data_IF_090240113028
#
_entry.id   IF_090240113028
#
_cell.length_a   1.000
_cell.length_b   1.000
_cell.length_c   1.000
_cell.angle_alpha   90.00
_cell.angle_beta   90.00
_cell.angle_gamma   90.00
#
_symmetry.space_group_name_H-M   'P 1'
#
loop_
_entity.id
_entity.type
_entity.pdbx_description
1 polymer ?
#
# COMPACT_ATOMS: atom_id res chain seq x y z
N UNK A 1 -4.40 20.74 -24.26
CA UNK A 1 -4.87 19.35 -25.14
C UNK A 1 -6.50 18.61 -24.61
N UNK A 2 -6.84 17.66 -25.24
CA UNK A 2 -8.46 17.51 -24.95
C UNK A 2 -8.49 15.77 -24.92
N UNK A 3 -9.08 15.14 -23.58
CA UNK A 3 -9.66 14.11 -23.24
C UNK A 3 -10.54 13.64 -24.05
N UNK A 4 -10.49 12.30 -24.95
CA UNK A 4 -11.65 11.76 -25.21
C UNK A 4 -11.55 10.87 -24.06
N UNK A 5 -12.83 10.00 -23.93
CA UNK A 5 -13.03 9.23 -22.97
C UNK A 5 -13.84 7.68 -23.60
N UNK A 6 -14.27 6.65 -22.81
CA UNK A 6 -15.19 5.66 -23.40
C UNK A 6 -15.26 4.85 -24.60
N UNK A 7 -13.31 4.84 -24.92
CA UNK A 7 -13.28 4.13 -26.18
C UNK A 7 -12.91 2.67 -25.79
N UNK A 8 -14.24 1.85 -26.46
CA UNK A 8 -13.92 0.52 -26.15
C UNK A 8 -13.33 -0.35 -27.57
N UNK A 9 -12.47 -1.20 -26.86
CA UNK A 9 -11.72 -2.09 -27.82
C UNK A 9 -11.89 -3.30 -27.72
N UNK A 10 -11.69 -4.37 -28.53
CA UNK A 10 -11.60 -5.71 -28.80
C UNK A 10 -10.26 -5.95 -27.92
N UNK A 11 -9.92 -6.66 -27.05
CA UNK A 11 -8.68 -7.12 -26.61
C UNK A 11 -7.66 -7.86 -27.10
N UNK A 12 -8.06 -8.21 -28.71
CA UNK A 12 -7.40 -8.48 -29.73
C UNK A 12 -7.11 -7.32 -30.55
N UNK A 13 -7.61 -6.44 -30.69
CA UNK A 13 -7.33 -5.08 -31.67
C UNK A 13 -5.98 -4.45 -30.90
N UNK A 14 -5.04 -3.89 -31.86
CA UNK A 14 -3.99 -3.16 -31.86
C UNK A 14 -4.18 -2.46 -30.91
N UNK A 15 -3.28 -1.52 -30.13
CA UNK A 15 -3.55 -0.20 -29.74
C UNK A 15 -3.35 0.68 -30.71
N UNK A 16 -2.68 0.92 -31.72
CA UNK A 16 -2.12 1.77 -32.57
C UNK A 16 -3.69 1.61 -33.55
N UNK A 17 -4.14 0.55 -34.06
CA UNK A 17 -5.36 -0.27 -34.54
C UNK A 17 -6.74 1.17 -33.68
N UNK A 18 -6.36 0.99 -32.67
CA UNK A 18 -7.66 2.21 -31.48
C UNK A 18 -7.10 3.24 -32.24
N UNK A 19 -6.06 3.70 -31.71
CA UNK A 19 -5.41 5.26 -32.22
C UNK A 19 -6.23 5.80 -33.60
N UNK A 20 -5.84 5.10 -34.77
CA UNK A 20 -5.96 5.13 -36.31
C UNK A 20 -7.46 5.20 -36.31
N UNK A 21 -8.41 4.48 -35.44
CA UNK A 21 -10.10 4.44 -35.52
C UNK A 21 -10.64 5.56 -34.89
N UNK A 22 -9.64 6.50 -33.91
CA UNK A 22 -9.76 7.11 -33.17
C UNK A 22 -9.88 9.08 -34.17
N UNK A 23 -8.65 8.95 -34.90
CA UNK A 23 -8.33 9.60 -36.26
C UNK A 23 -9.50 9.72 -37.06
N UNK A 24 -9.78 8.87 -37.35
CA UNK A 24 -10.36 8.75 -38.77
C UNK A 24 -12.09 9.47 -37.88
N UNK A 25 -12.40 8.83 -37.01
CA UNK A 25 -14.01 9.10 -36.04
C UNK A 25 -14.05 10.28 -35.96
N UNK A 26 -12.63 11.19 -35.69
CA UNK A 26 -12.67 12.50 -35.41
C UNK A 26 -12.69 13.98 -36.14
N UNK A 27 -11.87 12.73 -37.49
CA UNK A 27 -11.32 13.92 -38.67
C UNK A 27 -10.34 14.19 -38.44
N UNK A 28 -9.29 13.78 -37.80
CA UNK A 28 -8.03 14.36 -37.63
C UNK A 28 -7.05 13.93 -38.01
N UNK A 29 -6.41 15.31 -38.73
CA UNK A 29 -4.93 14.93 -39.45
C UNK A 29 -4.08 14.20 -38.55
N UNK A 30 -2.97 13.74 -39.41
CA UNK A 30 -1.67 12.47 -39.45
C UNK A 30 -0.86 13.44 -38.13
N UNK A 31 -0.55 13.99 -38.54
CA UNK A 31 0.06 15.12 -37.56
C UNK A 31 0.02 15.89 -35.97
N UNK A 32 -1.64 15.45 -35.85
CA UNK A 32 -2.01 15.88 -34.73
C UNK A 32 -2.12 14.55 -33.70
N UNK A 33 -0.86 14.67 -32.79
CA UNK A 33 -0.60 13.98 -32.16
C UNK A 33 -2.03 13.20 -30.95
N UNK A 34 -1.74 11.84 -31.03
CA UNK A 34 -3.00 10.86 -30.34
C UNK A 34 -2.26 10.03 -29.63
N UNK A 35 -2.49 10.20 -28.40
CA UNK A 35 -1.94 9.10 -27.03
C UNK A 35 -2.68 8.30 -26.19
N UNK A 36 -2.69 7.48 -25.66
CA UNK A 36 -3.35 6.82 -24.66
C UNK A 36 -3.08 7.61 -23.55
N UNK A 37 -3.73 8.12 -22.51
CA UNK A 37 -4.22 8.89 -21.93
C UNK A 37 -4.49 7.44 -20.58
N UNK A 38 -5.56 7.18 -20.54
CA UNK A 38 -5.90 5.65 -19.87
C UNK A 38 -6.09 4.26 -20.22
N UNK A 39 -5.74 3.18 -19.83
CA UNK A 39 -6.27 1.80 -20.63
C UNK A 39 -7.07 1.39 -19.32
N UNK A 40 -8.31 0.75 -19.14
CA UNK A 40 -8.71 -0.38 -18.40
C UNK A 40 -9.00 -1.83 -18.82
N UNK A 41 -9.54 -2.35 -18.13
CA UNK A 41 -10.11 -3.72 -18.72
C UNK A 41 -11.46 -3.66 -18.13
N UNK A 42 -12.67 -4.24 -19.04
CA UNK A 42 -13.92 -3.62 -18.65
C UNK A 42 -13.93 -5.43 -18.75
N UNK A 43 -14.43 -6.19 -17.67
CA UNK A 43 -14.06 -7.69 -17.34
C UNK A 43 -15.81 -8.00 -16.38
N UNK A 44 -16.56 -6.50 -16.46
CA UNK A 44 -18.45 -7.29 -16.31
C UNK A 44 -18.88 -8.20 -16.46
N UNK A 45 -18.35 -8.51 -18.05
CA UNK A 45 -18.82 -9.44 -19.19
C UNK A 45 -18.13 -10.34 -19.31
N UNK A 46 -17.77 -11.57 -19.03
CA UNK A 46 -16.83 -12.66 -19.35
C UNK A 46 -17.23 -13.29 -20.61
N UNK A 47 -18.10 -12.83 -21.22
CA UNK A 47 -18.24 -13.15 -22.33
C UNK A 47 -17.85 -11.85 -23.75
N UNK A 48 -17.50 -10.98 -23.29
CA UNK A 48 -17.28 -9.74 -24.15
C UNK A 48 -16.11 -8.62 -23.61
N UNK A 49 -14.81 -9.20 -22.78
CA UNK A 49 -14.22 -8.29 -22.34
C UNK A 49 -13.54 -7.37 -23.18
N UNK A 50 -13.38 -6.36 -22.94
CA UNK A 50 -12.83 -5.18 -23.71
C UNK A 50 -11.74 -4.54 -22.96
N UNK A 51 -10.89 -3.89 -24.00
CA UNK A 51 -10.02 -2.84 -23.38
C UNK A 51 -10.87 -1.26 -23.42
N UNK A 52 -11.20 -0.57 -22.41
CA UNK A 52 -11.56 1.21 -22.38
C UNK A 52 -10.44 2.00 -22.07
N UNK A 53 -10.62 2.69 -23.29
CA UNK A 53 -9.39 3.89 -23.81
C UNK A 53 -9.76 5.08 -23.43
N UNK A 54 -9.10 6.10 -23.17
CA UNK A 54 -9.26 7.77 -22.87
C UNK A 54 -7.60 7.93 -23.58
N UNK A 55 -8.01 8.91 -24.93
CA UNK A 55 -6.80 9.43 -25.64
C UNK A 55 -6.91 10.70 -25.13
N UNK A 56 -5.52 11.11 -24.95
CA UNK A 56 -4.72 12.57 -24.97
C UNK A 56 -5.01 13.14 -26.57
N UNK A 57 -5.52 14.23 -27.31
CA UNK A 57 -5.43 14.71 -28.22
C UNK A 57 -4.82 16.11 -27.91
N UNK A 58 -3.73 16.12 -28.86
CA UNK A 58 -2.78 17.21 -28.64
C UNK A 58 -3.63 18.72 -30.01
N UNK A 59 -4.67 19.01 -29.87
CA UNK A 59 -5.18 20.47 -30.84
C UNK A 59 -5.77 21.45 -29.80
N UNK A 60 -5.62 22.88 -30.76
CA UNK A 60 -6.33 23.63 -29.90
C UNK A 60 -7.81 23.40 -30.24
N UNK A 61 -8.01 22.84 -31.31
CA UNK A 61 -9.85 22.85 -32.06
C UNK A 61 -10.85 21.79 -30.61
N UNK A 62 -11.78 22.40 -31.33
CA UNK A 62 -12.93 21.98 -29.90
C UNK A 62 -13.42 20.65 -30.81
N UNK A 63 -13.11 19.29 -29.81
CA UNK A 63 -13.66 17.94 -29.54
C UNK A 63 -14.98 17.73 -29.29
N UNK A 64 -15.68 17.01 -30.46
CA UNK A 64 -17.17 17.28 -28.73
C UNK A 64 -17.01 15.89 -27.95
N UNK A 65 -17.56 16.14 -27.02
CA UNK A 65 -17.56 15.29 -25.68
C UNK A 65 -15.84 15.40 -25.53
N UNK A 66 -15.12 16.02 -25.56
CA UNK A 66 -13.85 16.38 -24.98
C UNK A 66 -13.47 16.66 -23.46
N UNK A 67 -12.85 16.48 -22.51
CA UNK A 67 -12.40 17.62 -21.32
C UNK A 67 -11.38 18.19 -21.19
N UNK A 68 -10.93 19.03 -20.67
CA UNK A 68 -9.78 19.89 -20.57
C UNK A 68 -8.51 18.63 -19.47
N UNK A 69 -7.45 18.67 -20.24
CA UNK A 69 -6.46 18.18 -19.07
C UNK A 69 -6.64 19.26 -18.09
N UNK A 70 -6.66 18.70 -17.00
CA UNK A 70 -6.05 19.04 -15.34
C UNK A 70 -5.04 19.01 -15.42
N UNK A 71 -4.02 19.81 -15.48
CA UNK A 71 -2.39 19.77 -15.41
C UNK A 71 -2.64 20.83 -14.02
N UNK A 72 -1.68 19.77 -13.12
CA UNK A 72 -0.89 20.25 -12.21
C UNK A 72 0.70 20.40 -12.28
N UNK A 73 0.96 21.81 -12.76
CA UNK A 73 1.88 22.02 -12.53
C UNK A 73 2.63 22.22 -11.31
N UNK A 74 3.89 21.60 -10.71
CA UNK A 74 4.08 22.33 -9.53
C UNK A 74 5.29 22.80 -9.81
N UNK A 75 5.69 24.34 -9.56
CA UNK A 75 5.96 25.39 -9.19
C UNK A 75 6.71 25.62 -8.47
N UNK A 76 8.08 25.23 -8.30
CA UNK A 76 8.74 26.08 -7.19
C UNK A 76 8.53 27.20 -6.56
N UNK A 77 7.92 27.67 -5.75
CA UNK A 77 7.58 28.89 -4.84
C UNK A 77 9.18 29.27 -4.64
N UNK A 78 9.30 30.49 -4.10
CA UNK A 78 10.63 31.43 -4.07
C UNK A 78 11.66 30.50 -2.95
N UNK A 79 12.96 30.69 -2.63
CA UNK A 79 13.70 30.01 -1.90
C UNK A 79 13.04 30.22 -0.44
N UNK A 80 13.12 29.01 0.66
CA UNK A 80 12.57 29.05 1.73
C UNK A 80 14.11 29.53 2.50
N UNK A 81 13.79 30.91 3.59
CA UNK A 81 14.73 31.69 3.86
C UNK A 81 14.92 31.17 5.64
N UNK A 82 13.81 29.87 6.06
CA UNK A 82 14.05 29.52 7.56
C UNK A 82 14.75 28.63 7.70
N UNK A 83 14.77 28.18 8.98
CA UNK A 83 15.26 26.65 9.51
C UNK A 83 15.11 25.75 8.68
N UNK A 84 16.12 24.78 8.42
CA UNK A 84 15.64 23.53 7.85
C UNK A 84 14.93 22.44 8.09
N UNK A 85 13.86 22.57 7.59
CA UNK A 85 12.33 21.40 8.07
C UNK A 85 12.95 19.88 8.05
N UNK A 86 12.59 19.61 9.28
CA UNK A 86 12.86 17.94 9.79
C UNK A 86 12.09 17.03 9.46
N UNK A 87 12.20 16.44 8.65
CA UNK A 87 11.04 14.81 8.21
C UNK A 87 11.18 14.00 8.84
N UNK A 88 10.67 12.99 9.75
CA UNK A 88 10.46 12.06 10.61
C UNK A 88 10.01 10.81 9.87
N UNK A 89 10.78 9.98 9.51
CA UNK A 89 10.40 8.82 8.38
C UNK A 89 10.62 9.25 7.21
N UNK A 90 10.96 7.69 6.24
CA UNK A 90 11.27 7.98 5.06
C UNK A 90 10.53 7.06 4.05
N UNK A 91 9.18 6.80 4.38
CA UNK A 91 8.13 5.97 3.80
C UNK A 91 7.32 7.31 2.90
N UNK A 92 6.81 6.60 1.31
CA UNK A 92 6.09 7.24 0.83
C UNK A 92 6.03 8.79 1.52
N UNK A 93 5.11 9.35 2.26
CA UNK A 93 4.96 10.54 2.90
C UNK A 93 5.99 11.33 2.95
N UNK A 94 7.35 10.56 3.78
CA UNK A 94 7.92 11.33 4.47
C UNK A 94 9.20 11.56 3.10
N UNK A 95 9.04 10.97 2.05
CA UNK A 95 10.30 10.98 1.29
C UNK A 95 9.14 11.88 -0.14
N UNK A 96 8.11 11.95 -0.41
CA UNK A 96 7.71 12.68 -1.07
C UNK A 96 7.73 14.57 -0.46
N UNK A 97 7.53 14.59 0.35
CA UNK A 97 7.20 16.03 1.50
C UNK A 97 8.90 16.30 1.26
N UNK A 98 9.87 15.77 2.09
CA UNK A 98 11.18 15.72 1.37
C UNK A 98 11.84 16.03 0.51
N UNK A 99 11.17 15.42 -1.01
CA UNK A 99 11.62 15.88 -1.85
C UNK A 99 10.95 17.19 -2.64
N UNK A 100 9.70 17.36 -2.64
CA UNK A 100 9.13 19.05 -2.69
C UNK A 100 9.65 19.96 -2.04
N UNK A 101 9.65 19.50 -0.56
CA UNK A 101 10.88 21.02 -0.05
C UNK A 101 12.37 21.12 -0.64
N UNK A 102 13.02 20.02 -0.93
CA UNK A 102 14.49 20.32 -1.37
C UNK A 102 13.92 20.82 -2.56
N UNK A 103 12.94 20.65 -3.75
CA UNK A 103 12.45 21.35 -4.74
C UNK A 103 12.35 22.99 -4.72
N UNK A 104 11.48 23.24 -3.31
CA UNK A 104 11.68 24.53 -3.46
C UNK A 104 13.05 25.34 -2.53
N UNK A 105 13.96 24.74 -2.61
CA UNK A 105 15.13 25.17 -1.79
C UNK A 105 15.13 25.10 -0.50
N UNK A 106 14.35 24.36 0.01
CA UNK A 106 14.27 24.38 1.70
C UNK A 106 15.53 23.20 2.51
N UNK A 107 16.29 22.19 1.88
CA UNK A 107 16.93 21.49 2.36
C UNK A 107 16.48 21.10 3.60
N UNK A 108 15.60 19.81 3.57
CA UNK A 108 15.24 19.03 4.26
C UNK A 108 15.88 17.78 5.42
N UNK A 109 16.17 17.85 6.38
CA UNK A 109 16.72 17.03 6.97
C UNK A 109 15.74 15.92 6.91
N UNK A 110 16.13 14.80 6.83
CA UNK A 110 15.38 13.46 6.78
C UNK A 110 15.87 12.52 7.69
N UNK A 111 15.28 12.30 8.98
CA UNK A 111 15.93 10.74 9.95
C UNK A 111 14.87 9.64 9.05
N UNK A 112 15.35 8.47 9.31
CA UNK A 112 14.84 7.02 9.14
C UNK A 112 15.61 6.21 10.19
N UNK A 113 14.28 5.52 11.18
CA UNK A 113 14.94 5.16 11.96
C UNK A 113 15.96 3.32 11.77
N UNK A 114 15.43 3.04 10.46
CA UNK A 114 15.90 1.88 9.36
C UNK A 114 17.16 2.27 8.56
N UNK A 115 17.71 1.49 8.12
CA UNK A 115 18.36 1.15 7.14
C UNK A 115 18.20 1.80 5.87
N UNK A 116 18.73 1.95 5.07
CA UNK A 116 18.55 2.67 3.34
C UNK A 116 18.16 0.95 2.95
N UNK A 117 18.06 1.07 1.39
CA UNK A 117 16.80 0.24 0.77
C UNK A 117 17.45 -0.66 0.55
N UNK A 118 18.79 -0.96 0.36
CA UNK A 118 19.98 -2.28 -0.23
C UNK A 118 20.65 -3.01 1.40
N UNK A 119 20.86 -1.97 2.32
CA UNK A 119 20.70 -2.66 3.50
C UNK A 119 20.00 -3.38 4.26
N UNK A 120 18.56 -2.62 4.33
CA UNK A 120 17.39 -3.18 4.55
C UNK A 120 16.82 -4.42 4.17
N UNK A 121 16.67 -4.18 2.89
CA UNK A 121 16.87 -5.87 1.90
C UNK A 121 17.14 -7.14 2.58
N UNK A 122 18.85 -6.63 2.77
CA UNK A 122 19.84 -7.74 3.34
C UNK A 122 19.07 -8.53 4.64
N UNK A 123 18.85 -7.30 5.78
CA UNK A 123 18.18 -7.74 6.80
C UNK A 123 16.64 -8.37 6.84
N UNK A 124 15.73 -7.92 5.91
CA UNK A 124 14.59 -8.75 5.65
C UNK A 124 14.94 -9.84 5.01
N UNK A 125 15.69 -10.26 4.28
CA UNK A 125 16.27 -11.46 3.94
C UNK A 125 16.69 -12.44 4.49
N UNK A 126 17.29 -11.60 5.76
CA UNK A 126 18.15 -12.74 6.85
C UNK A 126 17.03 -13.29 8.01
N UNK A 127 15.89 -12.02 7.84
CA UNK A 127 14.88 -12.38 8.79
C UNK A 127 14.18 -13.54 8.09
N UNK A 128 13.70 -13.83 7.00
CA UNK A 128 12.55 -14.56 6.59
C UNK A 128 13.41 -15.96 5.95
N UNK A 129 14.69 -16.10 6.32
CA UNK A 129 15.72 -17.28 6.22
C UNK A 129 15.65 -18.00 7.49
N UNK A 130 14.81 -17.06 8.30
CA UNK A 130 14.82 -17.66 9.95
C UNK A 130 16.10 -16.97 11.27
N UNK A 131 16.02 -15.98 10.31
CA UNK A 131 17.62 -14.95 11.18
C UNK A 131 16.72 -14.15 12.25
N UNK A 132 17.32 -13.68 13.43
CA UNK A 132 16.62 -12.84 14.18
C UNK A 132 15.96 -11.86 13.30
N UNK A 133 14.81 -10.84 13.50
CA UNK A 133 14.34 -9.59 13.19
C UNK A 133 15.26 -8.43 13.87
N UNK A 134 15.44 -7.29 13.08
CA UNK A 134 16.34 -6.12 13.64
C UNK A 134 14.66 -5.21 13.73
N UNK A 135 14.63 -4.71 14.99
CA UNK A 135 13.14 -4.00 14.81
C UNK A 135 13.12 -2.84 14.53
N UNK A 136 14.17 -2.20 14.29
CA UNK A 136 14.57 -1.03 13.47
C UNK A 136 14.64 -1.08 12.49
N UNK A 137 14.87 -2.10 11.46
CA UNK A 137 15.44 -2.11 9.97
C UNK A 137 14.51 -3.30 9.48
N UNK A 138 13.62 -3.77 8.75
CA UNK A 138 12.63 -4.85 8.16
C UNK A 138 11.58 -4.22 7.85
N UNK A 139 10.40 -4.97 7.21
CA UNK A 139 9.19 -4.84 6.24
C UNK A 139 8.86 -3.84 6.31
N UNK A 140 8.51 -2.69 8.07
CA UNK A 140 7.64 -1.83 8.32
C UNK A 140 8.84 -0.43 8.20
N UNK A 141 10.09 -0.55 8.74
CA UNK A 141 10.87 0.25 8.60
C UNK A 141 12.04 0.17 7.66
N UNK A 142 12.41 1.62 7.27
CA UNK A 142 13.77 1.85 6.91
C UNK A 142 12.84 2.28 5.42
N UNK A 143 13.69 2.66 4.44
CA UNK A 143 13.86 3.32 3.10
C UNK A 143 12.90 2.90 2.75
N UNK A 144 11.70 3.94 2.09
CA UNK A 144 10.48 3.24 0.91
C UNK A 144 9.56 3.02 2.28
N UNK A 145 9.68 2.80 3.74
CA UNK A 145 8.73 2.26 4.17
C UNK A 145 8.21 0.62 3.86
N UNK A 146 7.20 0.26 4.37
CA UNK A 146 6.49 -0.26 4.13
C UNK A 146 6.14 -1.29 2.48
N UNK A 147 5.80 0.15 1.81
CA UNK A 147 5.90 -0.22 0.52
C UNK A 147 6.73 -0.37 -0.58
N UNK A 148 8.08 -0.47 -0.26
CA UNK A 148 9.61 -1.43 -0.78
C UNK A 148 9.31 -2.44 -0.39
N UNK A 149 8.07 -3.00 0.53
CA UNK A 149 7.88 -4.79 0.03
C UNK A 149 6.81 -5.34 0.29
N UNK A 150 5.90 -4.57 -0.93
CA UNK A 150 4.52 -4.66 -1.15
C UNK A 150 4.35 -5.14 -2.91
N UNK A 151 2.62 -4.90 -3.41
CA UNK A 151 2.94 -4.80 -4.68
C UNK A 151 3.09 -3.49 -5.53
N UNK A 152 3.46 -2.96 -4.77
CA UNK A 152 3.66 -1.06 -5.13
C UNK A 152 2.67 -0.47 -6.18
N UNK A 153 1.56 -0.99 -5.84
CA UNK A 153 0.01 -0.71 -6.30
C UNK A 153 -0.51 1.17 -6.06
N UNK A 154 -0.68 1.90 -7.13
CA UNK A 154 -0.94 3.04 -6.75
C UNK A 154 -1.95 3.80 -7.48
N UNK A 155 -3.15 2.71 -7.08
CA UNK A 155 -4.39 2.71 -7.20
C UNK A 155 -5.04 4.10 -6.20
N UNK A 156 -5.53 4.89 -6.06
CA UNK A 156 -6.34 5.97 -5.36
C UNK A 156 -8.20 5.92 -6.24
N UNK A 157 -8.43 6.31 -4.58
CA UNK A 157 -9.98 6.73 -5.24
C UNK A 157 -10.21 8.47 -4.89
N UNK A 158 -9.12 9.00 -4.53
CA UNK A 158 -9.58 10.33 -4.82
C UNK A 158 -9.22 10.75 -6.34
N UNK A 159 -9.90 11.99 -6.91
CA UNK A 159 -9.57 12.51 -8.20
C UNK A 159 -8.72 13.93 -7.87
N UNK A 160 -7.38 14.17 -7.32
CA UNK A 160 -6.53 15.13 -7.12
C UNK A 160 -5.53 15.09 -8.03
N UNK A 161 -5.38 15.78 -9.38
CA UNK A 161 -4.29 16.50 -9.82
C UNK A 161 -3.04 15.83 -9.32
N UNK A 162 -2.65 16.28 -8.39
CA UNK A 162 -1.03 15.75 -7.57
C UNK A 162 -1.30 14.45 -7.86
N UNK A 163 -1.76 13.47 -8.07
CA UNK A 163 -1.50 12.24 -7.89
C UNK A 163 -1.05 12.20 -9.40
N UNK A 164 -0.70 12.86 -10.89
CA UNK A 164 -0.48 12.66 -11.84
C UNK A 164 0.81 13.40 -11.61
N UNK A 165 1.45 14.20 -10.57
CA UNK A 165 2.87 14.39 -10.14
C UNK A 165 3.31 13.35 -9.78
N UNK A 166 2.48 12.69 -8.93
CA UNK A 166 3.29 11.24 -8.11
C UNK A 166 3.81 10.71 -9.08
N UNK A 167 2.68 9.83 -9.98
CA UNK A 167 3.11 8.98 -11.10
C UNK A 167 4.51 9.76 -12.16
N UNK A 168 4.21 10.79 -12.73
CA UNK A 168 4.99 11.08 -12.93
C UNK A 168 6.52 11.33 -12.45
N UNK A 169 6.73 11.43 -11.35
CA UNK A 169 7.98 11.38 -10.13
C UNK A 169 8.45 9.79 -10.01
N UNK A 170 7.82 8.93 -9.95
CA UNK A 170 7.97 7.55 -9.99
C UNK A 170 8.84 7.46 -11.25
N UNK A 171 8.38 7.80 -12.67
CA UNK A 171 8.84 7.69 -13.79
C UNK A 171 9.75 8.16 -14.20
N UNK A 172 9.71 9.10 -13.31
CA UNK A 172 11.40 10.36 -13.65
C UNK A 172 12.19 9.39 -12.56
N UNK A 173 11.97 8.80 -11.70
CA UNK A 173 13.50 8.17 -11.19
C UNK A 173 12.93 6.42 -11.22
N UNK A 174 12.58 6.01 -12.24
CA UNK A 174 13.20 4.64 -12.89
C UNK A 174 11.56 3.58 -12.72
N UNK A 175 10.45 3.98 -12.85
CA UNK A 175 9.58 3.35 -12.89
C UNK A 175 8.79 3.14 -14.06
N UNK A 176 8.35 1.86 -14.49
CA UNK A 176 7.56 2.15 -15.63
C UNK A 176 6.74 2.96 -16.86
N UNK A 177 7.43 3.82 -17.77
CA UNK A 177 6.33 4.73 -18.05
C UNK A 177 4.59 4.14 -18.02
N UNK A 178 4.30 3.09 -18.44
CA UNK A 178 2.86 2.51 -18.75
C UNK A 178 2.49 2.77 -17.13
N UNK A 179 2.56 2.92 -16.04
CA UNK A 179 2.18 3.78 -15.01
C UNK A 179 1.27 4.85 -14.85
N UNK A 180 1.08 5.46 -16.12
CA UNK A 180 0.65 6.67 -16.36
C UNK A 180 -0.22 6.59 -17.22
N UNK A 181 -0.52 5.07 -17.87
CA UNK A 181 -1.46 4.70 -18.86
C UNK A 181 -2.70 3.50 -18.20
N UNK A 182 -2.18 3.32 -17.28
CA UNK A 182 -3.52 1.46 -16.91
C UNK A 182 -3.96 2.57 -15.78
N UNK A 183 -5.19 1.87 -15.50
CA UNK A 183 -5.90 2.00 -14.63
C UNK A 183 -5.30 1.74 -13.10
N UNK A 184 -4.93 0.60 -13.40
CA UNK A 184 -4.77 -0.18 -11.96
C UNK A 184 -3.08 -0.39 -12.30
N UNK A 185 -2.18 1.06 -11.82
CA UNK A 185 -0.40 1.11 -12.22
C UNK A 185 0.02 0.48 -10.64
N UNK A 186 0.98 -0.17 -10.63
CA UNK A 186 1.86 -1.09 -10.12
C UNK A 186 3.37 -0.64 -10.26
N UNK A 187 3.80 -0.93 -9.66
CA UNK A 187 5.22 -0.60 -9.79
C UNK A 187 5.93 -2.15 -9.75
N UNK A 188 5.76 -2.95 -8.53
CA UNK A 188 6.44 -3.87 -8.24
C UNK A 188 7.20 -3.82 -6.90
N UNK A 189 7.82 -4.58 -6.09
CA UNK A 189 8.73 -4.25 -5.48
C UNK A 189 10.63 -4.37 -5.56
N UNK A 190 10.13 -4.49 -6.34
CA UNK A 190 11.93 -4.83 -7.31
C UNK A 190 12.54 -3.05 -7.80
N UNK A 191 11.58 -2.89 -8.47
CA UNK A 191 11.35 -1.54 -8.94
C UNK A 191 11.14 -0.06 -8.60
N UNK A 192 10.59 -0.58 -7.20
CA UNK A 192 10.33 0.48 -6.43
C UNK A 192 11.34 0.41 -5.38
N UNK A 193 12.30 -0.40 -5.11
CA UNK A 193 13.57 -0.04 -4.18
C UNK A 193 14.62 0.87 -5.43
N UNK A 194 14.43 0.64 -6.46
CA UNK A 194 15.21 1.50 -7.55
C UNK A 194 14.41 3.14 -7.44
N UNK A 195 13.48 3.26 -7.75
CA UNK A 195 12.74 4.46 -7.22
C UNK A 195 12.90 5.22 -6.15
N UNK A 196 12.98 4.83 -5.33
CA UNK A 196 13.34 5.54 -3.74
C UNK A 196 14.59 5.23 -3.63
N UNK A 197 15.71 5.06 -4.04
CA UNK A 197 17.20 5.21 -4.05
C UNK A 197 17.18 6.29 -4.87
N UNK A 198 16.67 6.50 -5.51
CA UNK A 198 16.68 7.47 -7.04
C UNK A 198 16.46 9.05 -6.37
N UNK A 199 15.23 8.78 -6.11
CA UNK A 199 14.23 10.04 -5.18
C UNK A 199 15.35 10.54 -3.98
N UNK A 200 15.96 9.32 -3.18
CA UNK A 200 16.86 10.11 -1.80
C UNK A 200 18.19 10.85 -2.42
N UNK A 201 18.96 10.17 -3.64
CA UNK A 201 19.98 10.88 -4.31
C UNK A 201 19.45 12.44 -4.83
N UNK A 202 18.64 12.46 -5.47
CA UNK A 202 18.06 13.91 -5.78
C UNK A 202 17.59 14.55 -5.01
N UNK A 203 17.18 14.17 -3.54
CA UNK A 203 16.90 14.94 -2.60
C UNK A 203 18.31 15.31 -2.18
N UNK A 204 19.20 14.61 -2.26
CA UNK A 204 20.67 15.08 -1.31
C UNK A 204 21.19 16.15 -2.83
N UNK A 205 21.56 15.66 -3.63
CA UNK A 205 21.45 16.61 -4.75
C UNK A 205 21.44 17.82 -5.18
N UNK A 206 19.86 18.04 -4.67
CA UNK A 206 19.04 19.27 -4.19
C UNK A 206 19.40 20.18 -3.06
N UNK A 207 20.36 19.26 -1.81
CA UNK A 207 21.16 19.80 -0.83
C UNK A 207 20.36 19.94 0.16
N UNK A 208 19.42 18.51 0.18
CA UNK A 208 18.65 17.93 1.72
C UNK A 208 19.78 16.93 1.83
N UNK A 209 19.52 16.54 3.22
CA UNK A 209 20.13 15.25 4.11
C UNK A 209 19.71 14.66 4.39
N UNK A 210 19.58 13.15 4.53
CA UNK A 210 19.18 11.95 5.11
C UNK A 210 20.41 10.92 6.29
N UNK A 211 19.61 10.77 7.21
CA UNK A 211 20.19 10.34 8.67
C UNK A 211 19.30 9.11 8.68
N UNK A 212 20.28 8.12 8.47
CA UNK A 212 19.99 6.42 8.44
C UNK A 212 19.93 5.85 10.28
N UNK A 213 19.08 5.41 10.45
CA UNK A 213 19.56 4.47 11.77
C UNK A 213 19.68 5.48 12.78
N UNK A 214 18.07 6.56 12.86
CA UNK A 214 18.12 7.61 13.09
C UNK A 214 16.59 7.94 13.85
N UNK A 215 16.38 7.50 14.97
CA UNK A 215 14.97 7.20 15.25
C UNK A 215 15.22 8.45 16.08
N UNK A 216 13.23 8.85 15.71
CA UNK A 216 12.84 9.86 17.15
C UNK A 216 12.11 8.83 18.44
N UNK A 217 12.67 9.85 19.61
CA UNK A 217 12.36 9.19 20.84
C UNK A 217 11.70 10.27 21.86
N UNK A 218 11.47 11.44 21.32
CA UNK A 218 10.88 12.02 22.33
C UNK A 218 10.45 13.51 21.31
N UNK A 219 9.50 14.39 21.83
CA UNK A 219 9.21 16.03 21.09
C UNK A 219 9.32 16.42 22.92
N UNK A 220 9.95 18.12 22.75
CA UNK A 220 9.99 19.36 23.37
C UNK A 220 9.18 20.16 23.15
N UNK A 221 7.75 20.40 23.60
CA UNK A 221 6.92 21.41 22.85
C UNK A 221 6.68 22.18 23.89
N UNK A 222 7.18 23.31 24.17
CA UNK A 222 6.32 24.34 25.25
C UNK A 222 5.64 25.31 24.01
N UNK A 223 4.82 25.87 25.10
CA UNK A 223 3.57 27.41 24.15
C UNK A 223 2.83 26.81 22.96
N UNK A 224 2.37 25.57 23.29
CA UNK A 224 1.96 24.66 21.98
C UNK A 224 3.16 24.81 20.28
N UNK A 225 4.30 24.64 20.75
CA UNK A 225 5.21 25.09 19.59
C UNK A 225 6.48 23.43 20.04
N UNK A 226 6.90 23.37 19.10
CA UNK A 226 7.87 23.00 18.44
C UNK A 226 9.53 23.17 18.79
N UNK A 227 9.81 23.08 19.90
CA UNK A 227 11.72 23.48 20.61
C UNK A 227 12.40 22.55 19.79
N UNK A 228 12.44 21.07 20.26
CA UNK A 228 13.71 20.08 19.95
C UNK A 228 12.24 18.92 19.64
N UNK A 229 13.31 17.73 19.10
CA UNK A 229 13.02 16.75 19.12
C UNK A 229 14.46 16.05 20.01
N UNK A 230 14.02 14.66 20.32
CA UNK A 230 15.00 13.68 20.36
C UNK A 230 14.75 12.76 19.53
N UNK A 231 16.49 12.50 19.26
CA UNK A 231 16.77 11.75 18.16
C UNK A 231 18.35 10.59 18.83
N UNK A 232 17.47 9.20 18.70
CA UNK A 232 18.33 8.79 19.08
C UNK A 232 19.17 8.66 21.59
N UNK A 233 17.56 9.61 21.87
CA UNK A 233 17.73 10.27 22.67
C UNK A 233 18.57 11.44 23.02
N UNK A 234 19.61 11.78 21.96
CA UNK A 234 20.05 13.45 21.66
C UNK A 234 19.18 14.17 21.62
N UNK A 235 18.92 15.42 21.97
CA UNK A 235 18.20 16.65 21.77
C UNK A 235 18.81 17.23 20.40
N UNK A 236 17.83 17.88 19.62
CA UNK A 236 17.97 18.22 18.22
C UNK A 236 16.97 19.09 18.36
N UNK A 237 17.68 20.40 18.05
CA UNK A 237 16.74 21.95 17.78
C UNK A 237 16.63 21.64 16.53
N UNK A 238 14.51 21.88 16.35
CA UNK A 238 13.89 22.37 15.33
C UNK A 238 12.99 22.69 15.21
N UNK A 239 12.37 23.47 14.32
CA UNK A 239 11.14 24.96 14.48
C UNK A 239 10.21 24.23 13.82
N UNK A 240 10.47 23.30 12.61
CA UNK A 240 9.60 22.46 11.71
C UNK A 240 10.23 20.97 11.82
N UNK A 241 8.77 19.88 12.25
CA UNK A 241 9.00 18.73 12.14
C UNK A 241 7.52 17.82 11.45
N UNK A 242 7.98 17.45 10.37
CA UNK A 242 7.35 16.37 9.57
C UNK A 242 7.22 15.66 10.42
N UNK A 243 6.01 14.79 11.05
CA UNK A 243 5.47 13.37 11.36
C UNK A 243 5.26 12.22 10.28
N UNK A 244 6.29 11.78 9.69
CA UNK A 244 5.08 10.67 8.41
C UNK A 244 6.46 9.13 9.16
N UNK A 245 5.95 8.80 10.62
CA UNK A 245 6.27 7.30 11.04
C UNK A 245 5.65 6.32 10.15
N UNK A 246 4.33 6.45 9.57
CA UNK A 246 4.14 5.59 8.88
C UNK A 246 3.11 4.62 10.10
N UNK A 247 2.04 3.37 9.58
CA UNK A 247 1.19 2.94 10.61
C UNK A 247 1.90 1.75 11.71
N UNK A 248 3.02 1.34 11.36
CA UNK A 248 4.23 0.18 12.27
C UNK A 248 4.49 0.96 12.94
N UNK A 249 4.57 2.29 13.83
CA UNK A 249 5.80 3.28 14.82
C UNK A 249 4.77 3.36 15.92
N UNK A 250 4.40 1.95 16.53
CA UNK A 250 3.80 2.03 17.34
C UNK A 250 4.52 2.57 19.19
N UNK A 251 5.97 2.15 19.28
CA UNK A 251 6.25 2.90 20.29
C UNK A 251 6.61 4.44 19.95
N UNK A 252 6.70 4.81 19.11
CA UNK A 252 6.25 6.29 18.41
C UNK A 252 4.76 7.22 19.13
N UNK A 253 4.05 6.04 18.47
CA UNK A 253 2.65 6.48 18.86
C UNK A 253 2.65 6.72 20.37
N UNK A 254 2.94 5.54 21.37
CA UNK A 254 2.94 5.26 22.69
C UNK A 254 3.73 6.72 23.15
N UNK A 255 4.66 7.17 22.85
CA UNK A 255 5.57 8.27 23.66
C UNK A 255 4.72 9.75 22.84
N UNK A 256 3.99 9.50 21.53
CA UNK A 256 3.14 10.89 21.16
C UNK A 256 1.74 10.92 22.12
N UNK A 257 1.69 9.71 22.52
CA UNK A 257 0.17 9.69 23.39
C UNK A 257 0.20 10.79 25.21
N UNK A 258 1.52 10.40 25.27
CA UNK A 258 2.08 11.13 26.60
C UNK A 258 2.35 12.42 26.31
N UNK A 259 2.32 13.53 24.92
CA UNK A 259 2.06 14.44 24.59
C UNK A 259 1.02 15.36 24.50
N UNK A 260 1.07 16.27 24.70
CA UNK A 260 -0.17 17.42 24.76
C UNK A 260 -0.60 17.00 23.26
N UNK A 261 -0.55 16.58 22.99
CA UNK A 261 -1.56 16.07 21.16
C UNK A 261 -2.39 15.58 20.79
N UNK A 262 -3.63 16.32 20.50
CA UNK A 262 -5.20 15.92 20.52
C UNK A 262 -4.64 14.62 19.37
N UNK A 263 -4.85 13.34 19.96
CA UNK A 263 -4.71 12.35 19.11
C UNK A 263 -6.58 11.31 19.50
N UNK A 264 -6.77 10.63 18.13
CA UNK A 264 -7.95 9.96 18.61
C UNK A 264 -8.04 8.62 17.89
N UNK A 265 -9.33 7.63 18.76
CA UNK A 265 -8.34 6.62 18.31
C UNK A 265 -9.60 6.56 16.67
N UNK A 266 -8.72 5.44 16.01
CA UNK A 266 -9.98 5.30 14.23
C UNK A 266 -9.91 3.96 14.26
N UNK A 267 -11.19 3.63 13.48
CA UNK A 267 -11.12 2.27 13.07
C UNK A 267 -9.97 1.78 11.91
N UNK A 268 -10.28 0.23 12.26
CA UNK A 268 -8.96 -0.31 11.56
C UNK A 268 -9.63 -1.50 11.27
N UNK A 269 -8.81 -2.64 10.65
CA UNK A 269 -9.42 -3.95 10.69
C UNK A 269 -7.89 -5.05 10.62
N UNK A 270 -8.61 -6.65 10.74
CA UNK A 270 -7.78 -7.27 11.37
C UNK A 270 -7.99 -8.31 10.43
N UNK A 271 -7.26 -9.28 10.56
CA UNK A 271 -7.71 -10.82 9.52
C UNK A 271 -6.47 -11.66 9.12
N UNK A 272 -6.63 -12.06 7.67
CA UNK A 272 -5.34 -12.86 7.35
C UNK A 272 -5.10 -12.63 5.71
N UNK A 273 -4.20 -13.67 5.45
CA UNK A 273 -3.66 -13.69 4.11
C UNK A 273 -4.57 -15.21 3.51
N UNK A 274 -5.07 -14.76 2.76
CA UNK A 274 -5.23 -16.04 1.38
C UNK A 274 -5.13 -16.22 0.33
N UNK A 275 -4.25 -17.45 -0.15
CA UNK A 275 -3.93 -17.64 -1.18
C UNK A 275 -4.17 -18.66 -2.05
N UNK A 276 -4.40 -18.48 -3.39
CA UNK A 276 -5.10 -18.93 -4.50
C UNK A 276 -3.66 -19.10 -5.53
N UNK A 277 -4.00 -20.64 -6.68
CA UNK A 277 -3.46 -20.50 -7.70
C UNK A 277 -4.06 -18.72 -8.65
N UNK A 278 -3.07 -18.13 -9.26
CA UNK A 278 -2.89 -16.85 -10.23
C UNK A 278 -3.76 -17.66 -11.35
N UNK A 279 -3.83 -19.11 -11.80
CA UNK A 279 -4.15 -19.29 -13.06
C UNK A 279 -5.78 -19.38 -12.86
N UNK A 280 -6.12 -19.86 -11.86
CA UNK A 280 -7.61 -20.31 -11.04
C UNK A 280 -8.08 -19.11 -11.26
N UNK A 281 -7.69 -17.91 -10.61
CA UNK A 281 -8.19 -16.28 -10.65
C UNK A 281 -8.35 -15.78 -11.89
N UNK A 282 -7.23 -15.73 -12.70
CA UNK A 282 -6.83 -15.46 -13.91
C UNK A 282 -8.27 -15.98 -14.99
N UNK A 283 -8.74 -17.72 -14.70
CA UNK A 283 -9.76 -18.23 -15.35
C UNK A 283 -11.42 -17.48 -14.59
N UNK A 284 -11.01 -17.79 -13.91
CA UNK A 284 -12.56 -16.95 -12.36
C UNK A 284 -12.53 -15.93 -13.13
N UNK A 285 -12.13 -14.82 -13.00
CA UNK A 285 -12.34 -13.40 -14.12
C UNK A 285 -12.27 -13.24 -15.32
N UNK A 286 -11.92 -14.16 -16.20
CA UNK A 286 -11.41 -13.58 -17.45
C UNK A 286 -12.13 -14.61 -18.69
N UNK A 287 -12.15 -16.37 -18.10
CA UNK A 287 -12.91 -16.99 -18.65
C UNK A 287 -11.86 -17.22 -19.76
N UNK A 288 -12.32 -17.76 -21.25
CA UNK A 288 -11.76 -17.95 -22.52
C UNK A 288 -10.86 -16.85 -22.95
N UNK A 289 -10.53 -15.67 -21.87
CA UNK A 289 -9.79 -14.42 -22.52
C UNK A 289 -8.73 -14.36 -20.98
N UNK A 290 -8.36 -15.58 -20.21
CA UNK A 290 -7.21 -15.52 -19.34
C UNK A 290 -6.48 -15.07 -19.96
N UNK A 291 -5.47 -15.84 -21.22
CA UNK A 291 -4.43 -16.40 -21.35
C UNK A 291 -3.71 -14.85 -22.15
N UNK A 292 -4.67 -13.98 -22.63
CA UNK A 292 -4.59 -12.44 -23.37
C UNK A 292 -4.80 -11.48 -22.30
N UNK A 293 -5.03 -11.74 -21.21
CA UNK A 293 -4.71 -10.28 -20.07
C UNK A 293 -3.63 -10.70 -19.16
N UNK A 294 -3.24 -9.22 -18.18
CA UNK A 294 -2.67 -9.84 -17.30
C UNK A 294 -3.34 -10.32 -16.21
N UNK A 295 -2.66 -10.57 -15.20
CA UNK A 295 -3.01 -11.47 -14.23
C UNK A 295 -4.40 -10.71 -13.12
N UNK A 296 -4.70 -11.46 -12.53
CA UNK A 296 -6.04 -10.87 -12.97
C UNK A 296 -6.11 -10.49 -10.93
N UNK A 297 -6.63 -9.04 -10.87
CA UNK A 297 -7.05 -8.90 -9.71
C UNK A 297 -8.66 -9.21 -9.19
N UNK A 298 -9.24 -9.43 -7.62
CA UNK A 298 -10.52 -8.59 -7.20
C UNK A 298 -10.69 -8.20 -5.97
N UNK A 299 -11.86 -7.54 -5.84
CA UNK A 299 -11.93 -7.10 -4.65
C UNK A 299 -13.56 -7.37 -4.56
N UNK A 300 -14.02 -7.56 -2.87
CA UNK A 300 -14.99 -7.95 -2.73
C UNK A 300 -14.93 -7.09 -1.51
N UNK A 301 -16.35 -7.03 -0.91
CA UNK A 301 -16.76 -6.46 0.28
C UNK A 301 -18.50 -6.67 0.51
N UNK A 302 -18.85 -6.84 1.80
CA UNK A 302 -19.87 -6.95 2.49
C UNK A 302 -19.61 -6.08 3.89
N UNK A 303 -21.07 -5.47 3.86
CA UNK A 303 -20.82 -4.11 4.90
C UNK A 303 -22.01 -5.46 5.85
N UNK A 304 -22.11 -5.53 7.38
CA UNK A 304 -23.22 -6.11 8.00
C UNK A 304 -24.19 -4.66 9.29
N UNK A 305 -23.26 -4.13 9.43
CA UNK A 305 -23.74 -2.89 9.97
C UNK A 305 -23.22 -1.74 9.42
N UNK A 306 -23.77 -0.66 8.83
CA UNK A 306 -23.47 0.37 8.38
C UNK A 306 -23.05 1.52 9.75
N UNK A 307 -23.75 1.39 10.36
CA UNK A 307 -23.91 2.65 12.00
C UNK A 307 -22.71 2.29 12.13
N UNK A 308 -22.45 0.86 12.65
CA UNK A 308 -21.34 0.06 13.30
C UNK A 308 -19.97 0.07 12.77
N UNK A 309 -20.28 0.16 11.10
CA UNK A 309 -19.40 0.48 10.92
C UNK A 309 -18.32 -1.21 10.47
N UNK A 310 -19.44 -2.01 10.85
CA UNK A 310 -19.08 -3.63 10.25
C UNK A 310 -19.29 -4.08 9.36
N UNK A 311 -17.60 -4.44 8.69
CA UNK A 311 -17.84 -4.95 7.76
C UNK A 311 -16.89 -5.55 7.17
N UNK A 312 -16.70 -7.04 6.07
CA UNK A 312 -15.69 -7.12 6.21
C UNK A 312 -14.85 -7.46 4.51
N UNK A 313 -13.97 -7.49 4.12
CA UNK A 313 -13.73 -7.05 2.77
C UNK A 313 -12.37 -7.98 2.51
N UNK A 314 -12.12 -7.44 1.08
CA UNK A 314 -10.77 -8.37 1.14
C UNK A 314 -9.94 -6.87 0.51
N UNK A 315 -8.83 -7.09 0.94
CA UNK A 315 -7.82 -5.72 0.51
C UNK A 315 -6.50 -6.28 0.20
N UNK A 316 -5.71 -5.47 -0.42
CA UNK A 316 -4.61 -5.36 -1.37
C UNK A 316 -4.15 -6.83 -1.42
N UNK A 317 -5.42 -7.14 -2.73
CA UNK A 317 -5.17 -8.67 -3.70
C UNK A 317 -3.39 -8.18 -4.27
N UNK A 318 -2.35 -9.47 -4.35
CA UNK A 318 -1.74 -9.09 -4.91
C UNK A 318 -1.49 -10.75 -5.78
N UNK A 319 -1.64 -10.35 -7.48
CA UNK A 319 -1.18 -11.05 -8.06
C UNK A 319 -0.10 -11.80 -8.33
N UNK A 320 0.17 -12.68 -8.74
CA UNK A 320 1.33 -13.55 -8.87
C UNK A 320 2.27 -13.31 -7.75
N UNK A 321 1.49 -13.00 -6.75
CA UNK A 321 2.70 -12.53 -5.42
C UNK A 321 2.99 -13.58 -4.09
N UNK A 322 3.22 -13.05 -3.35
CA UNK A 322 4.00 -14.01 -2.27
C UNK A 322 3.18 -13.31 -0.82
N UNK A 323 2.71 -14.37 0.09
CA UNK A 323 2.50 -13.85 1.68
C UNK A 323 4.00 -13.86 2.42
N UNK A 324 4.07 -12.51 2.72
CA UNK A 324 5.72 -12.18 3.28
C UNK A 324 5.13 -11.91 4.86
N UNK A 325 6.69 -12.45 5.92
CA UNK A 325 6.49 -11.71 7.37
C UNK A 325 6.77 -10.88 7.08
N UNK A 326 5.87 -9.56 7.53
CA UNK A 326 5.84 -7.55 7.46
C UNK A 326 5.98 -8.03 9.08
N UNK A 327 6.30 -8.64 10.28
CA UNK A 327 6.82 -8.21 11.40
C UNK A 327 7.79 -7.32 11.68
N UNK A 328 7.46 -6.31 13.03
CA UNK A 328 8.80 -5.33 13.61
C UNK A 328 8.80 -5.84 15.04
N UNK A 329 8.56 -6.25 15.27
CA UNK A 329 8.52 -6.97 17.07
C UNK A 329 8.91 -8.75 17.12
N UNK A 330 9.84 -8.77 18.13
CA UNK A 330 10.82 -9.99 18.04
C UNK A 330 9.20 -11.20 18.33
N UNK A 331 8.01 -11.43 18.83
CA UNK A 331 7.21 -11.79 19.62
C UNK A 331 5.88 -11.69 18.95
N UNK A 332 5.88 -11.24 17.79
CA UNK A 332 4.82 -11.24 16.69
C UNK A 332 5.04 -11.77 15.19
N UNK A 333 4.08 -12.18 15.10
CA UNK A 333 3.62 -12.63 13.66
C UNK A 333 2.87 -11.55 12.70
N UNK A 334 3.09 -10.78 11.50
CA UNK A 334 2.45 -10.12 10.81
C UNK A 334 2.77 -10.27 9.53
N UNK A 335 1.31 -10.50 8.79
CA UNK A 335 1.31 -10.96 7.69
C UNK A 335 1.41 -10.00 6.74
N UNK A 336 1.90 -10.28 5.06
CA UNK A 336 1.29 -8.69 4.00
C UNK A 336 1.76 -9.77 3.09
N UNK A 337 1.14 -9.01 1.76
CA UNK A 337 1.46 -9.15 0.59
C UNK A 337 2.54 -9.10 -0.81
N UNK A 338 3.17 -9.34 -1.44
CA UNK A 338 4.13 -8.86 -2.04
C UNK A 338 4.48 -9.00 -3.34
N UNK A 339 4.27 -8.38 -4.50
CA UNK A 339 4.67 -9.26 -6.22
C UNK A 339 5.87 -8.42 -6.46
N UNK A 340 6.12 -8.88 -7.02
CA UNK A 340 7.36 -8.71 -8.21
C UNK A 340 6.82 -7.63 -9.46
N UNK A 341 7.54 -6.93 -10.00
CA UNK A 341 6.95 -6.20 -11.45
C UNK A 341 6.29 -6.84 -12.35
N UNK A 342 6.82 -8.10 -12.96
CA UNK A 342 6.44 -9.42 -13.57
C UNK A 342 4.96 -9.77 -12.94
N UNK A 343 4.70 -9.87 -11.81
CA UNK A 343 3.49 -10.61 -11.16
C UNK A 343 3.11 -11.88 -11.50
N UNK A 344 4.55 -12.84 -12.04
CA UNK A 344 4.71 -14.24 -12.62
C UNK A 344 4.82 -15.02 -11.61
N UNK A 345 4.31 -14.80 -10.22
CA UNK A 345 3.98 -15.86 -8.94
C UNK A 345 3.22 -16.91 -9.77
N UNK A 346 3.31 -18.14 -8.84
CA UNK A 346 2.44 -19.06 -9.01
C UNK A 346 1.27 -19.05 -8.17
N UNK A 347 1.11 -18.30 -7.48
CA UNK A 347 -0.15 -17.94 -6.06
C UNK A 347 -0.10 -16.80 -6.60
N UNK A 348 -1.84 -16.21 -6.03
CA UNK A 348 -2.44 -14.61 -6.21
C UNK A 348 -2.50 -14.91 -4.52
N UNK A 349 -2.47 -13.90 -3.82
CA UNK A 349 -3.02 -13.40 -2.34
C UNK A 349 -3.64 -12.08 -2.04
N UNK A 350 -4.61 -12.40 -1.01
CA UNK A 350 -5.47 -11.73 -0.75
C UNK A 350 -5.69 -11.18 0.84
N UNK A 351 -5.84 -10.00 1.61
CA UNK A 351 -5.82 -10.38 2.73
C UNK A 351 -7.55 -10.38 2.74
N UNK A 352 -7.91 -10.94 3.98
CA UNK A 352 -9.08 -10.99 4.12
C UNK A 352 -9.39 -10.36 5.18
N UNK A 353 -10.54 -9.15 5.43
CA UNK A 353 -10.18 -8.15 7.00
C UNK A 353 -11.47 -8.23 7.29
N UNK A 354 -11.41 -8.10 8.91
CA UNK A 354 -12.79 -7.72 9.42
C UNK A 354 -12.43 -6.08 10.34
N UNK A 355 -13.86 -5.46 9.99
CA UNK A 355 -13.50 -3.84 10.58
C UNK A 355 -13.67 -4.31 12.49
N UNK A 356 -13.18 -3.55 12.96
CA UNK A 356 -12.33 -3.89 14.58
C UNK A 356 -12.61 -1.94 15.12
N UNK A 357 -13.36 -1.65 16.27
CA UNK A 357 -13.01 -0.23 16.65
C UNK A 357 -12.91 -0.13 18.19
N UNK A 358 -12.37 0.98 18.60
CA UNK A 358 -12.25 1.27 19.78
C UNK A 358 -12.21 2.49 20.50
N UNK A 359 -12.83 2.44 21.36
CA UNK A 359 -13.10 3.88 22.33
C UNK A 359 -11.78 4.70 22.55
N UNK A 360 -10.57 3.90 22.80
CA UNK A 360 -9.34 5.10 22.76
C UNK A 360 -8.01 4.37 21.93
N UNK A 361 -7.44 4.79 21.53
CA UNK A 361 -6.18 4.62 20.76
C UNK A 361 -5.06 3.64 21.41
N UNK A 362 -5.44 3.67 22.97
CA UNK A 362 -4.39 2.66 23.63
C UNK A 362 -5.05 1.29 23.27
N UNK A 363 -6.23 0.80 23.82
CA UNK A 363 -7.26 -0.38 23.44
C UNK A 363 -6.82 -0.66 22.20
N UNK A 364 -6.96 0.29 20.79
CA UNK A 364 -6.57 -0.50 19.90
C UNK A 364 -5.06 -0.98 19.44
N UNK A 365 -4.19 -0.38 19.82
CA UNK A 365 -2.45 -0.65 19.69
C UNK A 365 -2.30 -2.12 20.55
N UNK A 366 -2.97 -2.31 21.82
CA UNK A 366 -2.51 -3.19 22.63
C UNK A 366 -3.81 -4.53 21.96
N UNK A 367 -4.96 -4.33 21.34
CA UNK A 367 -5.46 -5.28 20.33
C UNK A 367 -4.62 -5.63 19.25
N UNK A 368 -3.98 -5.44 18.38
CA UNK A 368 -2.79 -5.19 17.56
C UNK A 368 -1.53 -6.05 17.69
N UNK A 369 -1.27 -5.56 19.02
CA UNK A 369 0.02 -6.44 19.60
C UNK A 369 -0.64 -7.88 19.97
N UNK A 370 -1.49 -7.88 20.89
CA UNK A 370 -2.38 -9.31 21.47
C UNK A 370 -2.65 -10.30 20.10
N UNK A 371 -2.88 -9.90 19.31
CA UNK A 371 -3.25 -10.77 17.82
C UNK A 371 -1.79 -10.86 17.15
N UNK A 372 -0.99 -9.93 17.43
CA UNK A 372 -0.01 -10.32 16.34
C UNK A 372 1.26 -11.67 17.62
N UNK A 373 1.08 -11.47 18.82
CA UNK A 373 1.57 -12.17 19.87
C UNK A 373 1.25 -13.64 20.18
N UNK A 374 -0.63 -13.33 19.59
CA UNK A 374 -1.18 -14.66 19.58
C UNK A 374 -0.85 -15.48 18.48
N UNK A 375 -0.91 -14.75 17.14
CA UNK A 375 -0.08 -15.49 16.07
C UNK A 375 1.14 -15.94 16.13
N UNK A 376 2.03 -15.57 16.63
CA UNK A 376 3.47 -16.01 17.11
C UNK A 376 3.53 -17.07 17.75
N UNK A 377 2.79 -16.86 19.39
CA UNK A 377 2.76 -18.25 20.04
C UNK A 377 1.36 -19.73 19.33
N UNK A 378 0.74 -19.50 18.41
CA UNK A 378 0.04 -20.67 18.03
C UNK A 378 0.60 -21.15 16.25
N UNK A 379 1.40 -20.16 15.87
CA UNK A 379 2.59 -20.66 14.63
C UNK A 379 4.03 -21.28 15.36
N UNK A 380 4.06 -21.44 16.49
CA UNK A 380 5.12 -21.68 16.67
C UNK A 380 6.76 -20.90 16.46
N UNK A 381 6.57 -19.34 16.40
CA UNK A 381 7.62 -18.48 15.65
C UNK A 381 7.22 -18.73 14.32
N UNK A 382 6.44 -19.70 14.01
CA UNK A 382 6.15 -19.39 11.87
C UNK A 382 4.77 -18.59 12.06
N UNK A 383 4.59 -18.45 10.96
CA UNK A 383 2.87 -17.67 10.66
C UNK A 383 1.88 -19.38 11.21
N UNK A 384 0.61 -19.13 11.73
CA UNK A 384 -0.71 -19.90 11.93
C UNK A 384 -0.65 -20.00 10.28
N UNK A 385 -1.57 -21.23 10.24
CA UNK A 385 -2.39 -21.61 9.32
C UNK A 385 -3.38 -22.65 9.21
N UNK A 386 -4.45 -22.59 8.22
CA UNK A 386 -5.17 -23.06 7.82
C UNK A 386 -5.69 -23.06 6.55
N UNK A 387 -6.69 -24.09 6.24
CA UNK A 387 -7.22 -24.33 5.12
C UNK A 387 -8.59 -23.49 4.92
N UNK A 388 -8.93 -23.12 4.23
CA UNK A 388 -10.04 -22.43 3.74
C UNK A 388 -11.39 -23.13 4.26
N UNK A 389 -11.65 -24.42 3.88
CA UNK A 389 -12.64 -25.33 4.35
C UNK A 389 -12.57 -25.37 5.90
N UNK A 390 -11.23 -26.13 6.05
CA UNK A 390 -11.23 -26.48 7.80
C UNK A 390 -11.72 -24.89 8.62
N UNK A 391 -11.31 -23.85 8.26
CA UNK A 391 -11.92 -22.36 8.95
C UNK A 391 -13.65 -22.62 9.09
N UNK A 392 -14.01 -22.51 7.57
CA UNK A 392 -14.89 -22.78 7.85
C UNK A 392 -15.78 -23.85 8.23
N UNK A 393 -15.30 -24.69 8.73
CA UNK A 393 -15.80 -25.72 9.34
C UNK A 393 -15.80 -25.89 10.71
N UNK A 394 -14.96 -24.94 11.21
CA UNK A 394 -14.38 -25.41 12.61
C UNK A 394 -13.53 -26.64 12.99
N UNK A 395 -12.96 -26.56 11.88
CA UNK A 395 -11.83 -28.07 12.08
C UNK A 395 -10.48 -27.51 12.17
N UNK A 396 -9.33 -28.27 12.22
CA UNK A 396 -7.99 -27.76 12.12
C UNK A 396 -7.30 -28.91 10.98
N UNK A 397 -6.71 -28.28 10.09
CA UNK A 397 -6.11 -28.55 8.93
C UNK A 397 -4.64 -29.46 9.41
N UNK A 398 -4.47 -30.43 8.65
CA UNK A 398 -3.21 -31.66 8.89
C UNK A 398 -2.33 -31.86 7.75
N UNK A 399 -2.54 -31.43 6.59
CA UNK A 399 -1.70 -30.94 5.31
C UNK A 399 -2.17 -30.10 4.24
N UNK A 400 -1.44 -29.49 3.48
CA UNK A 400 -1.22 -28.37 2.51
C UNK A 400 -1.80 -29.27 1.06
N UNK A 401 -3.33 -28.94 0.58
CA UNK A 401 -3.53 -29.48 -0.44
C UNK A 401 -2.50 -29.03 -1.86
N UNK A 402 -2.91 -29.32 -3.03
CA UNK A 402 -2.42 -28.63 -4.38
C UNK A 402 -1.96 -26.93 -4.53
N UNK A 403 -2.47 -26.31 -3.22
CA UNK A 403 -1.73 -25.00 -2.71
C UNK A 403 -0.83 -25.04 -2.02
N UNK A 404 0.09 -24.18 -2.09
CA UNK A 404 1.50 -24.54 -0.99
C UNK A 404 1.07 -22.95 -0.58
N UNK A 405 1.76 -22.82 0.76
CA UNK A 405 2.17 -21.16 1.39
C UNK A 405 3.70 -20.51 0.77
N UNK A 406 3.43 -19.51 0.38
CA UNK A 406 4.37 -18.51 0.19
C UNK A 406 5.24 -17.95 1.16
N UNK A 407 4.71 -18.14 2.54
CA UNK A 407 4.95 -17.06 3.75
C UNK A 407 6.24 -18.26 4.27
N UNK A 408 8.09 -16.91 4.38
CA UNK A 408 8.81 -17.88 4.89
C UNK A 408 8.77 -16.77 6.60
N UNK A 409 9.59 -18.33 7.47
CA UNK A 409 10.35 -18.95 6.93
C UNK A 409 9.44 -20.13 7.14
N UNK A 410 8.08 -20.12 7.16
CA UNK A 410 7.14 -21.16 6.98
C UNK A 410 5.71 -20.91 7.72
N UNK A 411 4.96 -21.75 7.85
CA UNK A 411 3.36 -21.99 8.34
C UNK A 411 3.84 -22.80 9.30
N UNK A 412 2.95 -23.01 10.57
CA UNK A 412 1.86 -24.12 11.65
C UNK A 412 0.49 -24.14 11.21
N UNK A 413 0.03 -25.13 11.70
CA UNK A 413 -1.35 -25.29 11.22
C UNK A 413 -1.80 -25.44 12.97
N UNK A 414 -2.94 -24.53 13.17
CA UNK A 414 -3.63 -24.55 14.15
C UNK A 414 -5.05 -24.29 14.12
N UNK A 415 -5.52 -24.36 15.61
CA UNK A 415 -6.95 -23.83 15.04
C UNK A 415 -7.18 -22.52 15.11
N UNK A 416 -7.37 -21.87 13.86
CA UNK A 416 -7.65 -21.08 13.40
C UNK A 416 -8.74 -19.78 14.25
N UNK A 417 -9.78 -20.52 14.64
CA UNK A 417 -10.55 -19.93 15.19
C UNK A 417 -10.42 -19.17 16.57
N UNK A 418 -9.06 -19.83 17.39
CA UNK A 418 -9.03 -19.23 18.08
C UNK A 418 -7.97 -18.14 17.76
N UNK A 419 -7.34 -17.81 16.97
CA UNK A 419 -6.83 -16.61 16.34
C UNK A 419 -7.29 -15.20 16.77
N UNK A 420 -8.12 -14.93 16.40
CA UNK A 420 -8.99 -13.88 16.51
C UNK A 420 -10.19 -14.11 17.86
N UNK A 421 -10.99 -12.83 17.93
CA UNK A 421 -12.52 -12.74 19.24
C UNK A 421 -13.44 -13.59 18.19
N UNK A 422 -14.22 -14.44 18.59
CA UNK A 422 -15.40 -14.92 18.15
C UNK A 422 -16.30 -14.06 16.88
N UNK A 423 -16.22 -12.47 17.52
CA UNK A 423 -16.86 -11.68 16.89
C UNK A 423 -16.59 -11.55 15.42
N UNK A 424 -14.69 -11.17 15.63
CA UNK A 424 -14.12 -10.84 14.36
C UNK A 424 -13.96 -12.93 13.15
N UNK A 425 -14.20 -13.50 14.13
CA UNK A 425 -14.46 -14.97 13.26
C UNK A 425 -15.78 -15.02 12.48
N UNK A 426 -16.39 -14.81 13.00
CA UNK A 426 -17.99 -14.77 12.33
C UNK A 426 -17.70 -13.75 11.33
N UNK A 427 -17.55 -12.38 11.49
CA UNK A 427 -17.99 -11.74 10.42
C UNK A 427 -16.70 -12.42 9.25
N UNK A 428 -15.42 -12.56 9.29
CA UNK A 428 -14.67 -12.99 8.44
C UNK A 428 -14.95 -14.09 7.51
N UNK A 429 -15.58 -15.69 8.55
CA UNK A 429 -16.48 -16.76 7.77
C UNK A 429 -18.01 -16.37 6.93
N UNK A 430 -18.90 -15.42 7.39
CA UNK A 430 -19.59 -14.66 6.79
C UNK A 430 -19.39 -14.24 5.52
N UNK A 431 -18.42 -13.12 5.67
CA UNK A 431 -17.61 -12.62 4.64
C UNK A 431 -17.35 -13.11 3.42
N UNK A 432 -16.02 -14.45 3.83
CA UNK A 432 -15.90 -15.37 2.88
C UNK A 432 -17.44 -16.33 2.30
N UNK A 433 -18.32 -16.45 2.88
CA UNK A 433 -19.58 -17.24 2.86
C UNK A 433 -20.28 -16.38 1.32
N UNK A 434 -20.05 -15.20 2.24
CA UNK A 434 -21.23 -14.16 0.81
C UNK A 434 -20.15 -14.07 -0.39
N UNK A 435 -19.05 -14.00 -0.55
CA UNK A 435 -18.14 -13.80 -1.80
C UNK A 435 -18.05 -14.82 -2.25
N UNK A 436 -18.17 -16.27 -1.74
CA UNK A 436 -17.41 -17.47 -1.93
C UNK A 436 -18.30 -18.05 -3.13
N UNK A 437 -18.91 -17.32 -4.16
CA UNK A 437 -19.36 -18.11 -5.13
C UNK A 437 -18.56 -18.49 -6.89
N UNK A 438 -17.53 -17.87 -6.63
CA UNK A 438 -16.44 -18.16 -8.04
C UNK A 438 -15.12 -18.35 -7.64
N UNK A 439 -14.32 -17.75 -6.30
CA UNK A 439 -13.04 -17.37 -6.13
C UNK A 439 -12.70 -18.57 -5.05
N UNK A 440 -13.93 -18.54 -4.17
CA UNK A 440 -13.80 -19.31 -2.97
C UNK A 440 -14.18 -20.47 -2.65
N UNK A 441 -14.82 -21.38 -3.85
CA UNK A 441 -15.03 -22.49 -4.16
C UNK A 441 -14.05 -23.55 -3.99
N UNK A 442 -12.51 -23.43 -3.98
CA UNK A 442 -11.46 -24.25 -3.46
C UNK A 442 -11.11 -23.81 -2.04
N UNK A 443 -12.10 -25.04 -1.52
CA UNK A 443 -12.09 -25.56 -0.18
C UNK A 443 -10.42 -25.20 0.71
N UNK A 444 -9.57 -25.23 -0.66
CA UNK A 444 -8.06 -25.99 -0.44
C UNK A 444 -7.38 -24.43 -0.50
N UNK A 445 -7.74 -23.31 -0.46
CA UNK A 445 -7.39 -22.07 -0.40
C UNK A 445 -6.62 -22.20 0.86
N UNK A 446 -5.39 -21.43 0.97
CA UNK A 446 -4.09 -21.24 1.89
C UNK A 446 -4.84 -19.96 2.75
N UNK A 447 -5.23 -20.22 4.00
CA UNK A 447 -5.65 -18.59 5.09
C UNK A 447 -3.98 -18.97 6.04
N UNK A 448 -3.28 -17.82 6.15
CA UNK A 448 -2.21 -17.36 6.59
C UNK A 448 -2.19 -15.93 7.66
N UNK A 449 -2.11 -16.27 8.77
CA UNK A 449 -2.18 -15.41 9.74
C UNK A 449 -1.26 -14.78 10.41
N UNK A 450 -1.25 -13.75 10.88
CA UNK A 450 -2.59 -12.66 11.23
C UNK A 450 -2.42 -11.05 10.34
N UNK A 451 -2.90 -10.62 9.82
CA UNK A 451 -2.71 -9.09 8.90
C UNK A 451 -3.73 -8.37 9.89
N UNK A 452 -2.83 -7.72 10.66
CA UNK A 452 -3.52 -6.85 11.76
C UNK A 452 -3.11 -4.91 11.46
N UNK A 453 -2.14 -4.92 9.98
CA UNK A 453 -1.44 -3.47 10.18
C UNK A 453 -1.94 -2.94 8.59
N UNK A 454 -3.21 -3.12 8.57
CA UNK A 454 -3.72 -1.89 7.57
C UNK A 454 -3.66 -0.98 7.80
N UNK A 455 -4.32 -0.37 8.60
CA UNK A 455 -4.02 0.92 9.28
C UNK A 455 -3.31 1.60 10.86
N UNK A 456 -2.83 2.41 11.13
CA UNK A 456 -2.94 2.80 12.23
C UNK A 456 -4.12 2.39 12.94
N UNK A 457 -4.52 2.75 14.70
CA UNK A 457 -5.59 2.23 15.39
C UNK A 457 -5.57 3.83 15.50
N UNK A 458 -5.38 5.02 15.75
CA UNK A 458 -5.47 6.07 15.32
C UNK A 458 -5.14 7.24 14.89
N UNK A 459 -5.81 8.34 14.90
CA UNK A 459 -5.19 9.86 14.30
C UNK A 459 -5.07 10.95 14.78
N UNK A 460 -3.88 11.86 14.79
CA UNK A 460 -3.28 12.80 15.17
C UNK A 460 -4.12 13.58 14.56
N UNK A 461 -4.86 14.80 15.66
CA UNK A 461 -6.07 15.75 15.00
C UNK A 461 -5.12 16.74 14.42
N UNK A 462 -5.21 17.93 13.19
CA UNK A 462 -4.87 18.34 13.06
C UNK A 462 -6.05 19.46 12.19
N UNK A 463 -5.39 20.93 11.87
CA UNK A 463 -5.87 21.84 11.38
C UNK A 463 -6.02 21.37 9.73
N UNK A 464 -6.89 21.29 9.07
CA UNK A 464 -7.72 21.12 7.69
C UNK A 464 -6.66 21.82 6.86
N UNK A 465 -6.61 23.49 7.16
CA UNK A 465 -6.17 23.96 6.33
C UNK A 465 -4.74 24.78 6.33
N UNK A 466 -3.93 24.44 8.00
CA UNK A 466 -2.16 24.70 7.52
C UNK A 466 -1.85 23.35 8.58
N UNK A 467 -2.50 22.03 7.97
CA UNK A 467 -2.17 20.69 8.42
C UNK A 467 -1.39 20.26 10.15
N UNK A 468 -1.04 21.51 10.26
CA UNK A 468 -0.42 21.88 12.12
C UNK A 468 -1.19 20.56 12.74
N UNK A 469 -0.82 19.81 13.59
CA UNK A 469 -1.18 19.05 14.66
C UNK A 469 -1.86 20.32 15.76
N UNK A 470 -3.11 19.50 16.29
CA UNK A 470 -3.97 20.22 17.06
C UNK A 470 -3.52 20.18 18.49
N UNK A 471 -2.99 20.80 19.16
CA UNK A 471 -2.09 20.79 20.56
C UNK A 471 -0.71 21.41 20.22
N UNK A 472 -0.36 21.74 19.13
CA UNK A 472 1.19 22.38 18.82
C UNK A 472 1.14 22.70 17.12
N UNK A 473 1.26 24.60 17.23
CA UNK A 473 1.44 24.68 16.58
C UNK A 473 2.96 25.38 15.71
#
# INVERSE_FOLDING_TARGET
>A
MKIIQGISASVREAEASVIERVRKKLGLDVSVPVSVYRKSIDARKRSDIKYVYSFVIETADDIPNAVNTCDYSFSPEKAYKSARPLVVGMGPAGLFCAYILALNGAKPIIVERGKDVDRRAEDVQMFWNGGAICPDSNVQFGEGGAGSFSDGKLVTRITDPRCRFVLETFVRFGADPDILKNAKPHVGTDILRKVVRNMRKEIIRLGGEVRFQTKLTGLDLSENRINSVFLNGERYNCGICVLAVGNGARDTYRMLLEQPLQIAPKPFSVGFRMEHLQEDINHAMYGDFADMLPAADYSFSKVFDKAKGCAAYTFCMCPGGYVINASSEPDGTVTNGMSYHARDGRNANSAMLASVSFDSPQKGLDFQCKLEQTAFRLGNGKAPASLLKDFLNDDTSKSFGHIKPTFLPGTEFCDFNTLFPKSVSDMLKTGLIEFGKRIYSDGQAVLTGVETRTSAPLRILRNPQTLESVGCA
#
